data_IF_578680797332
#
_entry.id   IF_578680797332
#
_cell.length_a   1.000
_cell.length_b   1.000
_cell.length_c   1.000
_cell.angle_alpha   90.00
_cell.angle_beta   90.00
_cell.angle_gamma   90.00
#
_symmetry.space_group_name_H-M   'P 1'
#
loop_
_entity.id
_entity.type
_entity.pdbx_description
1 polymer ?
#
# COMPACT_ATOMS: atom_id res chain seq x y z
N UNK A 1 -24.19 -22.89 -8.11
CA UNK A 1 -23.56 -22.96 -6.63
C UNK A 1 -21.72 -22.24 -7.21
N UNK A 2 -20.88 -22.76 -8.88
CA UNK A 2 -20.03 -22.28 -8.84
C UNK A 2 -19.72 -20.67 -8.90
N UNK A 3 -20.92 -19.82 -9.19
CA UNK A 3 -20.96 -18.46 -9.56
C UNK A 3 -20.80 -17.93 -8.54
N UNK A 4 -21.16 -18.01 -7.37
CA UNK A 4 -20.94 -17.16 -6.07
C UNK A 4 -19.41 -17.07 -5.58
N UNK A 5 -18.93 -18.23 -5.96
CA UNK A 5 -17.51 -18.50 -5.28
C UNK A 5 -16.68 -17.17 -5.81
N UNK A 6 -16.47 -17.21 -6.82
CA UNK A 6 -15.91 -15.77 -7.98
C UNK A 6 -15.74 -14.47 -6.87
N UNK A 7 -17.03 -14.31 -6.31
CA UNK A 7 -16.88 -13.21 -5.78
C UNK A 7 -16.16 -13.07 -4.19
N UNK A 8 -15.73 -14.71 -3.61
CA UNK A 8 -15.14 -14.77 -2.50
C UNK A 8 -13.91 -13.52 -1.91
N UNK A 9 -12.45 -13.57 -3.41
CA UNK A 9 -11.70 -12.48 -3.37
C UNK A 9 -12.38 -10.97 -2.68
N UNK A 10 -13.40 -10.49 -3.80
CA UNK A 10 -13.80 -9.34 -3.27
C UNK A 10 -14.51 -9.48 -1.68
N UNK A 11 -15.14 -10.43 -1.53
CA UNK A 11 -15.35 -10.44 -0.14
C UNK A 11 -14.45 -9.84 0.68
N UNK A 12 -13.39 -11.01 0.60
CA UNK A 12 -11.99 -10.70 1.39
C UNK A 12 -11.49 -9.08 1.53
N UNK A 13 -11.56 -8.52 0.29
CA UNK A 13 -10.89 -6.92 0.21
C UNK A 13 -11.54 -6.39 1.05
N UNK A 14 -13.17 -6.45 0.42
CA UNK A 14 -14.28 -5.68 1.85
C UNK A 14 -14.24 -5.67 3.27
N UNK A 15 -13.83 -7.36 3.78
CA UNK A 15 -13.82 -7.49 5.12
C UNK A 15 -12.15 -6.34 5.16
N UNK A 16 -11.24 -6.88 4.60
CA UNK A 16 -9.96 -5.79 4.59
C UNK A 16 -10.41 -4.11 5.16
N UNK A 17 -11.14 -3.37 4.33
CA UNK A 17 -11.29 -2.35 4.67
C UNK A 17 -12.24 -1.85 5.49
N UNK A 18 -13.08 -3.04 6.20
CA UNK A 18 -13.78 -2.91 7.23
C UNK A 18 -12.95 -3.40 8.76
N UNK A 19 -11.89 -4.16 8.71
CA UNK A 19 -10.92 -4.15 9.58
C UNK A 19 -9.98 -3.17 9.93
N UNK A 20 -9.74 -2.33 8.95
CA UNK A 20 -9.10 -1.22 9.08
C UNK A 20 -9.51 -0.09 10.37
N UNK A 21 -10.69 -0.02 10.39
CA UNK A 21 -11.11 0.62 11.52
C UNK A 21 -10.71 -0.22 13.20
N UNK A 22 -11.42 -1.66 13.18
CA UNK A 22 -10.65 -2.19 14.88
C UNK A 22 -9.13 -2.11 14.98
N UNK A 23 -8.67 -1.77 13.85
CA UNK A 23 -6.99 -2.14 14.10
C UNK A 23 -6.06 -0.81 14.27
N UNK A 24 -7.21 0.28 13.45
CA UNK A 24 -6.88 1.61 13.97
C UNK A 24 -7.27 2.18 15.45
N UNK A 25 -8.87 2.21 16.01
CA UNK A 25 -9.31 1.77 16.97
C UNK A 25 -8.48 1.72 18.29
N UNK A 26 -8.15 0.01 18.59
CA UNK A 26 -7.17 -0.89 19.15
C UNK A 26 -5.99 -0.24 19.54
N UNK A 27 -5.34 0.41 18.48
CA UNK A 27 -3.96 1.25 18.22
C UNK A 27 -4.32 2.20 19.42
N UNK A 28 -4.98 3.53 18.65
CA UNK A 28 -5.25 4.30 19.72
C UNK A 28 -5.88 3.93 21.44
N UNK A 29 -6.15 3.21 21.50
CA UNK A 29 -6.50 2.90 22.41
C UNK A 29 -5.81 1.70 23.69
N UNK A 30 -4.41 1.95 22.94
CA UNK A 30 -3.25 1.27 23.81
C UNK A 30 -3.24 -0.56 23.56
N UNK A 31 -4.33 -0.96 22.88
CA UNK A 31 -4.29 -2.13 23.00
C UNK A 31 -3.83 -3.07 21.65
N UNK A 32 -2.93 -2.64 21.62
CA UNK A 32 -1.35 -2.97 20.89
C UNK A 32 -1.31 -4.48 20.28
N UNK A 33 -1.63 -5.25 21.30
CA UNK A 33 -1.64 -6.91 20.84
C UNK A 33 -3.04 -7.39 19.57
N UNK A 34 -3.93 -6.74 20.17
CA UNK A 34 -5.22 -6.58 19.12
C UNK A 34 -5.21 -5.94 18.11
N UNK A 35 -4.47 -4.71 18.03
CA UNK A 35 -4.04 -4.17 16.49
C UNK A 35 -3.11 -4.71 15.88
N UNK A 36 -2.06 -5.30 16.21
CA UNK A 36 -1.29 -6.33 15.09
C UNK A 36 -2.05 -7.73 15.00
N UNK A 37 -2.66 -8.20 15.92
CA UNK A 37 -3.29 -9.34 15.46
C UNK A 37 -3.97 -9.26 14.38
N UNK A 38 -4.98 -8.04 14.23
CA UNK A 38 -6.10 -7.90 12.99
C UNK A 38 -4.93 -7.15 11.77
N UNK A 39 -3.95 -6.68 11.95
CA UNK A 39 -3.38 -5.84 11.02
C UNK A 39 -2.19 -7.13 10.20
N UNK A 40 -2.12 -8.37 11.02
CA UNK A 40 -1.55 -10.10 10.51
C UNK A 40 -2.90 -10.65 9.71
N UNK A 41 -3.85 -10.14 10.38
CA UNK A 41 -4.76 -10.70 9.70
C UNK A 41 -5.11 -10.40 8.27
N UNK A 42 -5.30 -8.98 8.22
CA UNK A 42 -5.76 -8.34 7.37
C UNK A 42 -4.17 -8.62 5.90
N UNK A 43 -3.33 -8.43 6.58
CA UNK A 43 -2.01 -8.76 5.23
C UNK A 43 -2.11 -10.05 4.70
N UNK A 44 -2.15 -11.00 5.85
CA UNK A 44 -2.74 -12.54 5.40
C UNK A 44 -3.88 -12.75 4.56
N UNK A 45 -4.73 -12.38 4.74
CA UNK A 45 -5.70 -12.12 3.77
C UNK A 45 -5.66 -11.66 2.81
N UNK A 46 -4.78 -10.64 2.08
CA UNK A 46 -4.79 -10.15 1.14
C UNK A 46 -3.85 -11.80 0.02
N UNK A 47 -2.78 -11.90 0.71
CA UNK A 47 -2.13 -13.32 0.36
C UNK A 47 -3.19 -14.50 -0.46
N UNK A 48 -4.08 -14.29 0.80
CA UNK A 48 -4.69 -15.76 0.43
C UNK A 48 -6.01 -15.15 -0.83
N UNK A 49 -6.28 -13.93 -0.78
CA UNK A 49 -7.16 -13.49 -1.95
C UNK A 49 -6.64 -13.75 -3.21
N UNK A 50 -5.53 -12.93 -3.13
CA UNK A 50 -4.83 -13.11 -4.37
C UNK A 50 -4.42 -14.51 -5.06
N UNK A 51 -4.33 -15.23 -4.04
CA UNK A 51 -3.81 -16.78 -4.55
C UNK A 51 -5.11 -17.26 -4.80
N UNK A 52 -6.12 -17.12 -4.02
CA UNK A 52 -7.30 -18.06 -4.89
C UNK A 52 -7.77 -17.33 -6.09
N UNK A 53 -8.03 -15.59 -6.19
CA UNK A 53 -8.14 -15.45 -7.80
C UNK A 53 -7.03 -16.02 -8.59
N UNK A 54 -6.46 -15.90 -8.48
CA UNK A 54 -5.11 -16.63 -9.22
C UNK A 54 -5.17 -18.35 -9.90
N UNK A 55 -5.56 -18.74 -9.12
CA UNK A 55 -5.62 -20.13 -8.77
C UNK A 55 -6.81 -20.67 -9.41
N UNK A 56 -7.76 -20.35 -9.28
CA UNK A 56 -9.11 -20.60 -9.71
C UNK A 56 -9.58 -19.62 -10.62
N UNK A 57 -9.27 -19.13 -11.29
CA UNK A 57 -9.29 -17.29 -12.19
C UNK A 57 -10.73 -16.94 -12.00
N UNK A 58 -10.82 -16.46 -10.54
CA UNK A 58 -11.76 -15.67 -10.21
C UNK A 58 -11.69 -14.42 -10.20
N UNK A 59 -10.91 -14.05 -10.93
CA UNK A 59 -10.79 -12.40 -11.18
C UNK A 59 -11.77 -11.90 -11.68
N UNK A 60 -12.30 -10.85 -10.83
CA UNK A 60 -13.41 -10.36 -11.11
C UNK A 60 -13.23 -8.48 -11.56
N UNK A 61 -13.50 -7.41 -12.27
CA UNK A 61 -12.89 -6.24 -12.65
C UNK A 61 -13.54 -5.19 -11.29
N UNK A 62 -14.46 -5.81 -10.51
CA UNK A 62 -14.48 -5.03 -9.08
C UNK A 62 -13.46 -5.26 -8.23
N UNK A 63 -12.81 -6.58 -7.87
CA UNK A 63 -11.50 -7.06 -7.84
C UNK A 63 -9.92 -6.19 -7.56
N UNK A 64 -10.00 -6.01 -9.16
CA UNK A 64 -8.56 -5.55 -9.69
C UNK A 64 -9.31 -3.81 -9.18
N UNK A 65 -10.15 -3.44 -8.49
CA UNK A 65 -9.75 -2.42 -8.10
C UNK A 65 -10.09 -2.43 -6.46
N UNK A 66 -10.83 -3.06 -6.14
CA UNK A 66 -10.91 -3.30 -4.41
C UNK A 66 -9.81 -3.78 -3.91
N UNK A 67 -9.06 -4.55 -4.35
CA UNK A 67 -7.62 -5.41 -3.78
C UNK A 67 -6.44 -4.10 -3.54
N UNK A 68 -6.16 -3.13 -4.66
CA UNK A 68 -5.13 -2.00 -4.42
C UNK A 68 -5.56 -0.80 -3.67
N UNK A 69 -6.90 -0.57 -3.63
CA UNK A 69 -7.47 0.63 -2.22
C UNK A 69 -7.34 -0.24 -1.48
N UNK A 70 -8.08 -1.31 -0.91
CA UNK A 70 -7.80 -1.85 0.71
C UNK A 70 -6.29 -2.25 1.49
N UNK A 71 -5.70 -2.18 0.22
CA UNK A 71 -4.36 -2.21 0.60
C UNK A 71 -3.38 -0.68 1.06
N UNK A 72 -4.02 -0.23 0.27
CA UNK A 72 -3.64 1.58 0.17
C UNK A 72 -4.33 1.71 1.73
N UNK A 73 -5.57 1.36 1.67
CA UNK A 73 -6.28 1.91 3.13
C UNK A 73 -5.19 1.52 4.75
N UNK A 74 -5.22 0.22 4.62
CA UNK A 74 -4.62 -0.47 5.55
C UNK A 74 -3.25 0.22 6.21
N UNK A 75 -2.39 0.59 4.71
CA UNK A 75 -0.94 0.96 5.12
C UNK A 75 -0.69 2.37 5.52
N UNK A 76 -1.92 3.29 4.45
CA UNK A 76 -1.81 4.86 5.12
C UNK A 76 -2.44 5.14 6.10
N UNK A 77 -3.47 4.27 6.57
CA UNK A 77 -4.16 3.90 8.17
C UNK A 77 -3.22 3.99 9.19
N UNK A 78 -2.28 3.38 9.37
CA UNK A 78 -1.62 2.67 10.15
C UNK A 78 0.13 3.50 10.10
N UNK A 79 0.08 4.29 8.50
CA UNK A 79 0.99 5.17 8.76
C UNK A 79 0.29 6.76 9.56
N UNK A 80 -0.83 6.59 9.15
CA UNK A 80 -1.47 8.29 9.92
C UNK A 80 -1.53 7.88 11.42
N UNK A 81 -2.07 6.74 12.17
CA UNK A 81 -2.16 6.59 13.22
C UNK A 81 -0.52 7.00 14.27
N UNK A 82 0.42 6.47 13.38
CA UNK A 82 1.55 6.06 14.21
C UNK A 82 2.23 7.48 13.99
N UNK A 83 1.64 8.75 12.68
CA UNK A 83 1.93 10.04 13.18
C UNK A 83 1.37 10.88 14.10
N UNK A 84 -0.38 10.32 14.03
CA UNK A 84 -0.65 11.49 15.15
C UNK A 84 -0.55 11.04 16.55
N UNK A 85 -0.17 9.64 17.03
CA UNK A 85 0.58 9.15 18.44
C UNK A 85 2.15 9.97 18.41
N UNK A 86 2.74 10.53 17.05
CA UNK A 86 3.87 11.15 17.48
C UNK A 86 5.18 9.89 17.01
N UNK A 87 4.76 8.32 16.85
CA UNK A 87 5.85 7.27 16.92
C UNK A 87 6.73 7.59 15.54
N UNK A 88 6.55 8.15 14.72
CA UNK A 88 7.20 8.81 13.42
C UNK A 88 7.48 10.00 13.46
N UNK A 89 8.60 10.21 12.67
CA UNK A 89 8.40 11.94 12.34
C UNK A 89 7.51 12.17 10.92
N UNK A 90 7.44 13.60 11.12
CA UNK A 90 6.83 14.84 10.06
C UNK A 90 7.20 14.77 8.80
N UNK A 91 8.44 13.88 8.20
CA UNK A 91 8.98 13.84 7.44
C UNK A 91 8.69 12.44 6.82
N UNK A 92 8.73 11.54 7.21
CA UNK A 92 8.38 10.23 6.97
C UNK A 92 6.77 10.27 6.44
N UNK A 93 5.88 10.72 7.14
CA UNK A 93 4.63 11.09 6.59
C UNK A 93 4.24 11.45 5.32
N UNK A 94 5.27 13.03 5.65
CA UNK A 94 5.17 14.13 4.14
C UNK A 94 5.96 13.39 3.18
N UNK A 95 6.90 12.37 2.92
CA UNK A 95 7.56 11.83 1.84
C UNK A 95 6.50 11.27 1.40
N UNK A 96 5.79 10.09 2.31
CA UNK A 96 5.55 8.95 1.79
C UNK A 96 3.68 9.80 1.19
N UNK A 97 3.27 10.84 1.62
CA UNK A 97 2.42 11.23 1.14
C UNK A 97 2.57 11.80 -0.32
N UNK A 98 3.07 12.90 -0.52
CA UNK A 98 3.82 13.17 -1.63
C UNK A 98 4.45 12.40 -2.68
N UNK A 99 4.94 11.05 -2.83
CA UNK A 99 5.29 10.06 -3.05
C UNK A 99 3.77 9.60 -3.78
N UNK A 100 2.63 9.29 -3.17
CA UNK A 100 1.32 8.80 -3.46
C UNK A 100 0.69 9.53 -4.21
N UNK A 101 0.55 10.52 -3.91
CA UNK A 101 0.12 12.25 -4.83
C UNK A 101 1.24 12.08 -6.13
N UNK A 102 2.00 12.11 -5.98
CA UNK A 102 2.82 12.49 -7.66
C UNK A 102 2.17 11.07 -8.16
N UNK A 103 2.44 9.47 -7.82
CA UNK A 103 1.98 8.67 -8.44
C UNK A 103 0.74 8.49 -9.40
N UNK A 104 -0.36 9.21 -8.45
CA UNK A 104 -1.78 9.24 -8.67
C UNK A 104 -2.31 10.17 -9.63
N UNK A 105 -1.40 11.30 -9.30
CA UNK A 105 -1.13 12.47 -10.34
C UNK A 105 -0.83 12.15 -11.97
N UNK A 106 0.63 11.52 -11.58
CA UNK A 106 1.22 10.73 -12.92
C UNK A 106 0.18 10.03 -13.88
N UNK A 107 -0.32 9.01 -13.16
CA UNK A 107 -1.25 8.05 -13.52
C UNK A 107 -2.07 8.54 -14.18
N UNK A 108 -3.18 9.41 -13.41
CA UNK A 108 -3.94 9.91 -13.82
C UNK A 108 -3.73 10.81 -15.30
N UNK A 109 -2.98 11.79 -15.35
CA UNK A 109 -2.49 12.44 -16.22
C UNK A 109 -2.17 11.37 -17.93
N UNK A 110 -0.98 10.12 -17.40
CA UNK A 110 -0.87 9.53 -18.87
C UNK A 110 -2.16 8.74 -19.07
N UNK A 111 -3.38 8.55 -18.39
CA UNK A 111 -4.60 7.97 -18.66
C UNK A 111 -5.50 8.53 -19.33
N UNK A 112 -5.19 9.83 -19.21
CA UNK A 112 -6.56 11.12 -19.67
C UNK A 112 -5.89 11.52 -21.18
N UNK A 113 -4.56 11.51 -21.39
CA UNK A 113 -4.16 12.24 -22.39
C UNK A 113 -3.54 11.22 -22.81
N UNK A 114 -3.07 10.49 -22.89
CA UNK A 114 -2.53 9.74 -23.38
C UNK A 114 -3.63 8.42 -23.90
N UNK A 115 -4.40 8.14 -23.31
CA UNK A 115 -5.27 6.94 -23.48
C UNK A 115 -5.08 5.63 -22.95
N UNK A 116 -3.92 5.66 -22.32
CA UNK A 116 -3.21 4.64 -21.75
C UNK A 116 -3.91 3.71 -20.80
N UNK A 117 -4.18 2.26 -20.88
CA UNK A 117 -4.34 1.81 -19.99
C UNK A 117 -3.65 1.97 -18.68
N UNK A 118 -4.06 1.04 -16.92
CA UNK A 118 -3.60 1.91 -15.74
C UNK A 118 -2.04 1.09 -15.98
N UNK A 119 -1.12 1.92 -15.55
CA UNK A 119 0.24 2.21 -15.39
C UNK A 119 0.65 0.68 -14.87
N UNK A 120 1.22 -0.13 -15.15
CA UNK A 120 1.55 -1.49 -14.48
C UNK A 120 2.53 -0.89 -13.41
N UNK A 121 2.51 -1.44 -12.06
CA UNK A 121 3.64 -1.40 -11.27
C UNK A 121 4.36 -1.73 -11.31
N UNK A 122 5.85 -1.02 -11.24
CA UNK A 122 7.01 -1.09 -11.38
C UNK A 122 7.54 -2.19 -10.35
N UNK A 123 8.81 -2.94 -10.96
CA UNK A 123 9.41 -3.48 -9.67
C UNK A 123 9.68 -2.87 -8.55
N UNK A 124 10.29 -2.00 -8.24
CA UNK A 124 10.84 -0.99 -7.46
C UNK A 124 9.72 -0.47 -6.65
N UNK A 125 8.35 -0.37 -7.33
CA UNK A 125 7.33 0.40 -6.17
C UNK A 125 6.50 -0.78 -5.70
N UNK A 126 6.90 -2.40 -6.32
CA UNK A 126 6.29 -3.47 -5.35
C UNK A 126 7.06 -3.92 -4.09
N UNK A 127 8.48 -3.63 -4.42
CA UNK A 127 9.30 -4.19 -3.68
C UNK A 127 9.19 -2.27 -2.08
N UNK A 128 8.96 -1.42 -2.54
CA UNK A 128 8.84 -0.40 -1.72
C UNK A 128 7.66 -0.86 -0.50
N UNK A 129 6.49 -1.34 -1.31
CA UNK A 129 5.32 -1.50 -0.28
C UNK A 129 5.42 -3.08 0.59
N UNK A 130 6.25 -4.04 -0.23
CA UNK A 130 6.91 -4.97 0.91
C UNK A 130 7.39 -4.41 2.26
N UNK A 131 8.49 -3.23 1.81
CA UNK A 131 9.15 -2.65 2.86
C UNK A 131 8.45 -1.70 3.94
N UNK A 132 7.00 -1.39 3.35
CA UNK A 132 6.62 -0.21 4.24
C UNK A 132 5.51 -1.13 5.15
N UNK A 133 5.25 -2.94 4.25
CA UNK A 133 4.35 -3.64 5.67
C UNK A 133 5.40 -4.07 6.64
N UNK A 134 6.85 -3.99 5.81
CA UNK A 134 8.05 -4.48 7.36
C UNK A 134 7.85 -3.64 8.36
N UNK A 135 8.05 -2.15 7.87
CA UNK A 135 8.28 -1.06 8.92
C UNK A 135 6.93 -0.94 9.64
N UNK A 136 5.66 -0.60 8.98
CA UNK A 136 4.44 -0.72 9.59
C UNK A 136 4.73 -1.94 11.10
N UNK A 137 5.01 -2.94 10.64
CA UNK A 137 5.06 -4.33 11.68
C UNK A 137 6.13 -3.82 12.92
N UNK A 138 7.18 -3.22 12.03
CA UNK A 138 8.74 -2.82 13.06
C UNK A 138 8.36 -2.01 14.25
N UNK A 139 7.23 -0.76 13.82
CA UNK A 139 6.82 0.28 14.62
C UNK A 139 5.60 -0.38 15.95
N UNK A 140 4.42 -1.37 14.98
CA UNK A 140 3.95 -1.95 15.95
C UNK A 140 4.78 -2.75 17.04
N UNK A 141 5.84 -3.79 17.04
CA UNK A 141 6.41 -4.00 17.86
C UNK A 141 7.19 -3.26 18.59
N UNK A 142 7.72 -2.21 18.30
CA UNK A 142 8.37 -1.39 19.22
C UNK A 142 7.26 -0.65 20.55
N UNK A 143 6.15 -0.18 19.65
CA UNK A 143 5.61 0.38 20.45
C UNK A 143 5.02 -0.62 21.84
N UNK A 144 4.93 -1.92 21.38
CA UNK A 144 4.55 -2.94 22.57
C UNK A 144 5.79 -3.48 23.27
N UNK A 145 6.96 -3.69 22.99
CA UNK A 145 7.97 -4.29 23.55
C UNK A 145 9.18 -2.90 24.43
N UNK A 146 8.78 -1.75 23.56
CA UNK A 146 9.63 -0.63 24.10
C UNK A 146 10.88 -1.12 23.55
N UNK A 147 10.92 -1.20 22.35
CA UNK A 147 12.58 -1.89 21.69
C UNK A 147 13.38 -0.84 20.85
N UNK A 148 14.13 0.30 22.09
CA UNK A 148 13.99 1.40 21.37
C UNK A 148 15.58 1.82 20.93
N UNK A 149 16.26 1.08 20.52
CA UNK A 149 17.46 1.93 20.18
C UNK A 149 17.52 2.55 18.77
N UNK A 150 16.58 1.50 17.58
CA UNK A 150 16.74 1.50 16.50
C UNK A 150 15.96 2.64 15.36
N UNK A 151 15.42 3.41 16.65
CA UNK A 151 14.32 4.47 15.94
C UNK A 151 14.83 5.27 14.60
N UNK A 152 15.94 5.98 14.39
CA UNK A 152 16.20 6.68 13.62
C UNK A 152 16.40 5.66 11.92
N UNK A 153 17.33 4.48 12.30
CA UNK A 153 17.75 4.49 11.01
C UNK A 153 16.35 3.70 10.30
N UNK A 154 15.63 3.23 10.99
CA UNK A 154 14.67 2.42 9.75
C UNK A 154 13.36 3.71 8.88
N UNK A 155 13.37 5.05 9.82
CA UNK A 155 13.16 5.94 9.54
C UNK A 155 13.75 6.34 8.15
N UNK A 156 14.73 6.64 8.23
CA UNK A 156 15.74 6.83 7.32
C UNK A 156 15.58 6.28 5.98
N UNK A 157 15.74 5.15 6.39
CA UNK A 157 15.70 3.67 5.29
C UNK A 157 14.14 3.55 4.30
N UNK A 158 12.95 3.58 5.45
CA UNK A 158 12.26 4.21 4.58
C UNK A 158 11.64 5.37 3.62
N UNK A 159 12.19 6.15 4.71
CA UNK A 159 12.20 7.06 3.82
C UNK A 159 13.09 7.51 2.02
N UNK A 160 14.42 6.72 1.98
CA UNK A 160 15.29 6.47 0.92
C UNK A 160 14.29 5.70 -0.24
N UNK A 161 14.05 4.58 0.29
CA UNK A 161 13.12 3.10 -0.22
C UNK A 161 12.04 4.16 -0.86
N UNK A 162 11.26 5.17 0.11
CA UNK A 162 10.51 5.43 -0.99
C UNK A 162 10.89 6.70 -1.74
N UNK A 163 11.96 7.60 -1.98
CA UNK A 163 12.44 8.31 -2.67
C UNK A 163 12.66 7.98 -4.13
N UNK A 164 13.42 6.33 -3.64
CA UNK A 164 13.99 5.47 -4.87
C UNK A 164 12.96 4.80 -5.53
N UNK A 165 12.02 4.25 -5.11
CA UNK A 165 10.95 4.14 -5.74
C UNK A 165 10.07 5.31 -6.43
N UNK A 166 9.82 6.43 -6.33
CA UNK A 166 9.05 7.55 -6.97
C UNK A 166 9.73 7.76 -7.66
N UNK A 167 11.10 7.81 -8.02
CA UNK A 167 12.15 8.44 -8.44
C UNK A 167 12.11 7.11 -9.65
N UNK A 168 11.88 5.86 -9.94
CA UNK A 168 11.74 5.06 -10.51
C UNK A 168 10.15 5.54 -11.82
N UNK A 169 9.68 5.81 -10.91
CA UNK A 169 7.80 5.82 -11.61
C UNK A 169 8.32 6.77 -12.39
N UNK A 170 8.82 8.01 -11.82
CA UNK A 170 9.16 9.15 -12.92
C UNK A 170 9.91 9.21 -14.22
N UNK A 171 11.09 8.32 -14.18
CA UNK A 171 11.79 8.05 -14.90
C UNK A 171 11.04 7.21 -16.25
N UNK A 172 10.16 6.13 -15.74
CA UNK A 172 9.37 5.30 -16.33
C UNK A 172 8.24 5.86 -17.01
N UNK A 173 7.47 7.13 -16.41
CA UNK A 173 6.79 7.71 -16.95
C UNK A 173 7.35 8.92 -18.22
N UNK A 174 8.57 9.39 -17.95
CA UNK A 174 9.53 10.29 -18.98
C UNK A 174 9.65 9.26 -20.25
N UNK A 175 10.43 7.96 -20.03
CA UNK A 175 10.32 7.54 -21.02
C UNK A 175 9.43 7.21 -21.73
N UNK A 176 8.38 7.25 -21.18
CA UNK A 176 6.87 6.94 -21.59
C UNK A 176 6.22 7.55 -22.41
N UNK A 177 5.90 8.98 -22.00
CA UNK A 177 5.88 10.53 -22.65
C UNK A 177 6.47 10.24 -23.96
N UNK A 178 8.04 10.22 -23.73
CA UNK A 178 8.92 10.47 -25.03
C UNK A 178 8.35 9.46 -26.11
N UNK A 179 8.61 8.23 -25.66
CA UNK A 179 8.24 6.90 -26.50
C UNK A 179 6.75 7.37 -27.62
N UNK A 180 5.76 7.74 -26.75
CA UNK A 180 4.53 8.35 -27.53
C UNK A 180 4.48 9.41 -28.47
N UNK A 181 5.30 10.54 -27.87
CA UNK A 181 5.78 11.90 -28.62
C UNK A 181 6.43 11.31 -30.18
N UNK A 182 7.11 10.69 -30.14
CA UNK A 182 8.21 10.28 -31.20
C UNK A 182 7.16 9.25 -32.22
N UNK A 183 6.28 8.52 -31.79
CA UNK A 183 5.16 7.76 -32.73
C UNK A 183 4.48 8.47 -33.28
N UNK A 184 3.86 9.81 -32.59
CA UNK A 184 2.63 10.56 -33.27
C UNK A 184 3.29 11.63 -33.93
N UNK A 185 4.48 11.81 -34.83
CA UNK A 185 5.46 12.13 -35.83
C UNK A 185 5.69 11.62 -36.73
#
# INVERSE_FOLDING_TARGET
MKDYLIFIPNLISITRIILVYPILINFYNGHFFWSLSFFILASLSDALDGYLARTFNWQTELGKILDPIADKFLLIGMVLIFWLEQIIPDYVILILILRELIILLGASFHMTVYHLNTPQPNMLGKLFTLLLIIYVLIELLNVMFEIVEIHQLHHIVISIACLISLFSYTINWIKLTYKLHNKNV
#
